data_IF_358947837701
#
_entry.id   IF_358947837701
#
_cell.length_a   1.000
_cell.length_b   1.000
_cell.length_c   1.000
_cell.angle_alpha   90.00
_cell.angle_beta   90.00
_cell.angle_gamma   90.00
#
_symmetry.space_group_name_H-M   'P 1'
#
loop_
_entity.id
_entity.type
_entity.pdbx_description
1 polymer ?
#
# COMPACT_ATOMS: atom_id res chain seq x y z
N UNK A 1 5.38 1.84 -4.55
CA UNK A 1 6.04 0.37 -4.44
C UNK A 1 4.85 -0.01 -3.03
N UNK A 2 5.08 -1.46 -2.68
CA UNK A 2 4.52 -2.03 -1.60
C UNK A 2 6.37 -2.94 -0.88
N UNK A 3 6.23 -2.40 0.49
CA UNK A 3 6.87 -3.43 1.29
C UNK A 3 5.93 -4.15 2.30
N UNK A 4 6.90 -5.64 2.52
CA UNK A 4 7.04 -6.37 3.29
C UNK A 4 7.12 -6.09 4.71
N UNK A 5 6.33 -6.16 5.68
CA UNK A 5 6.60 -5.78 7.12
C UNK A 5 6.01 -7.20 8.21
N UNK A 6 6.42 -7.78 9.08
CA UNK A 6 6.44 -8.54 9.89
C UNK A 6 5.45 -7.93 11.25
N UNK A 7 3.79 -8.49 11.02
CA UNK A 7 3.33 -7.64 12.29
C UNK A 7 2.37 -8.74 13.17
N UNK A 8 2.78 -8.80 13.89
CA UNK A 8 2.34 -9.59 15.48
C UNK A 8 2.26 -11.16 14.55
N UNK A 9 3.40 -11.11 14.15
CA UNK A 9 4.02 -12.52 13.77
C UNK A 9 3.63 -13.12 12.47
N UNK A 10 2.88 -12.51 11.85
CA UNK A 10 2.29 -12.59 10.89
C UNK A 10 2.90 -11.53 9.26
N UNK A 11 3.14 -11.89 8.31
CA UNK A 11 3.81 -11.08 7.23
C UNK A 11 2.45 -10.04 6.52
N UNK A 12 3.10 -9.21 6.55
CA UNK A 12 1.33 -8.20 6.00
C UNK A 12 3.00 -7.20 4.52
N UNK A 13 1.64 -6.94 3.65
CA UNK A 13 2.28 -6.10 2.87
C UNK A 13 1.61 -4.73 2.73
N UNK A 14 2.75 -3.71 3.09
CA UNK A 14 2.53 -2.09 2.98
C UNK A 14 2.41 -1.39 1.88
N UNK A 15 1.83 -0.66 0.85
CA UNK A 15 2.04 0.75 0.12
C UNK A 15 2.22 1.65 0.83
N UNK A 16 3.60 1.73 0.71
CA UNK A 16 4.38 3.09 0.94
C UNK A 16 3.80 4.16 0.15
N UNK A 17 2.83 4.51 -0.65
CA UNK A 17 1.91 5.88 -0.72
C UNK A 17 1.17 5.90 0.02
N UNK A 18 0.29 5.37 0.67
CA UNK A 18 -1.21 5.52 0.95
C UNK A 18 -0.76 5.12 2.51
N UNK A 19 0.08 3.97 3.00
CA UNK A 19 0.30 2.76 4.43
C UNK A 19 -0.45 2.23 4.44
N UNK A 20 -1.52 1.80 3.55
CA UNK A 20 -2.58 0.59 4.08
C UNK A 20 -2.28 -0.57 4.08
N UNK A 21 -2.25 -1.64 5.07
CA UNK A 21 -2.00 -3.08 5.07
C UNK A 21 -2.80 -3.97 4.39
N UNK A 22 -2.13 -5.00 3.19
CA UNK A 22 -2.67 -6.02 2.76
C UNK A 22 -2.03 -7.24 3.57
N UNK A 23 -2.69 -8.46 3.44
CA UNK A 23 -2.55 -9.74 3.73
C UNK A 23 -1.97 -10.37 2.69
N UNK A 24 -2.24 -9.95 1.62
CA UNK A 24 -1.67 -10.88 0.14
C UNK A 24 -0.81 -9.66 -0.55
N UNK A 25 0.03 -10.53 -1.22
CA UNK A 25 1.08 -9.75 -1.71
C UNK A 25 0.36 -8.87 -3.05
N UNK A 26 -0.47 -10.34 -3.72
CA UNK A 26 -1.73 -9.95 -5.04
C UNK A 26 -2.17 -8.94 -5.16
N UNK A 27 -2.81 -8.66 -3.89
CA UNK A 27 -3.75 -7.55 -3.65
C UNK A 27 -3.20 -6.05 -3.34
N UNK A 28 -2.13 -5.84 -2.35
CA UNK A 28 -1.46 -4.87 -2.38
C UNK A 28 -0.57 -4.40 -3.54
N UNK A 29 -0.17 -5.60 -4.78
CA UNK A 29 0.43 -5.21 -6.21
C UNK A 29 -0.96 -4.17 -7.02
N UNK A 30 -2.03 -4.98 -6.84
CA UNK A 30 -3.23 -4.65 -7.58
C UNK A 30 -3.34 -2.88 -7.32
N UNK A 31 -3.41 -2.68 -5.50
CA UNK A 31 -3.60 -1.78 -4.88
C UNK A 31 -2.63 -0.62 -5.61
N UNK A 32 -1.11 -1.22 -5.79
CA UNK A 32 -0.25 -0.15 -6.22
C UNK A 32 -0.23 0.65 -8.00
N UNK A 33 -1.08 -0.50 -8.38
CA UNK A 33 -1.03 -0.32 -9.63
C UNK A 33 -2.85 1.26 -9.68
N UNK A 34 -3.54 0.60 -9.06
CA UNK A 34 -4.69 1.82 -8.93
C UNK A 34 -4.11 2.74 -7.47
N UNK A 35 -2.93 2.81 -6.73
CA UNK A 35 -3.29 3.78 -6.11
C UNK A 35 -3.23 5.25 -6.18
N UNK A 36 -4.54 5.36 -6.06
CA UNK A 36 -4.74 7.14 -6.19
C UNK A 36 -4.12 7.84 -4.89
N UNK A 37 -3.22 7.54 -4.33
CA UNK A 37 -2.50 8.64 -3.27
C UNK A 37 -1.56 9.46 -3.90
N UNK A 38 -1.76 10.04 -5.08
CA UNK A 38 -1.49 11.39 -5.57
C UNK A 38 -2.24 12.51 -4.49
N UNK A 39 -1.51 12.57 -3.64
CA UNK A 39 -1.66 14.00 -2.74
C UNK A 39 -2.62 14.80 -3.75
N UNK A 40 -3.73 14.98 -3.40
CA UNK A 40 -4.48 16.16 -3.75
C UNK A 40 -3.63 17.04 -3.83
N UNK A 41 -3.17 17.66 -5.41
CA UNK A 41 -2.32 18.47 -5.57
C UNK A 41 -3.40 19.68 -5.81
N UNK A 42 -3.00 20.40 -4.78
CA UNK A 42 -3.94 21.71 -4.18
C UNK A 42 -3.90 22.74 -5.72
N UNK A 43 -5.13 21.83 -6.65
CA UNK A 43 -5.67 22.75 -7.89
C UNK A 43 -6.83 23.61 -6.72
N UNK A 44 -6.22 24.79 -6.05
CA UNK A 44 -6.95 25.66 -5.78
C UNK A 44 -8.05 26.20 -6.57
#
# INVERSE_FOLDING_TARGET
MVTETERDGLIWYQCEVCGMLFDDREDAGKHEDNCDAEDPSYIQ
#
